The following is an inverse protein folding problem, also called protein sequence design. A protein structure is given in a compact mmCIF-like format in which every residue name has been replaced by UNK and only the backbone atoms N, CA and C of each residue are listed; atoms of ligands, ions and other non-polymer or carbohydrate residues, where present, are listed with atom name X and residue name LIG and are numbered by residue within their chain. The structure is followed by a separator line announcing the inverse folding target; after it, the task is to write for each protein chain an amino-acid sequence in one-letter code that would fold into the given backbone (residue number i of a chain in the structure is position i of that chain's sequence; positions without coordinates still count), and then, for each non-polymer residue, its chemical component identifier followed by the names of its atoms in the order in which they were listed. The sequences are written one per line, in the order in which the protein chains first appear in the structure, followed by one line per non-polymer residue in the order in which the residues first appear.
data_IF_817852745350
#
_entry.id   IF_817852745350
#
_cell.length_a   1.000
_cell.length_b   1.000
_cell.length_c   1.000
_cell.angle_alpha   90.00
_cell.angle_beta   90.00
_cell.angle_gamma   90.00
#
_symmetry.space_group_name_H-M   'P 1'
#
loop_
_entity.id
_entity.type
_entity.pdbx_description
1 polymer ?
#
# COMPACT_ATOMS: atom_id res chain seq x y z
N UNK A 1 48.75 18.04 -22.85
CA UNK A 1 48.44 18.04 -22.86
C UNK A 1 47.20 16.90 -22.50
N UNK A 2 46.50 16.40 -23.01
CA UNK A 2 45.51 15.59 -22.51
C UNK A 2 44.23 15.73 -21.85
N UNK A 3 44.82 16.83 -21.03
CA UNK A 3 44.21 16.22 -19.87
C UNK A 3 42.67 16.58 -20.27
N UNK A 4 42.08 16.90 -21.38
CA UNK A 4 40.93 17.20 -20.65
C UNK A 4 39.90 16.12 -21.48
N UNK A 5 40.26 14.72 -20.86
CA UNK A 5 39.96 13.84 -21.32
C UNK A 5 38.70 13.50 -19.89
N UNK A 6 39.81 13.76 -18.89
CA UNK A 6 38.50 13.45 -17.64
C UNK A 6 37.50 14.15 -17.41
N UNK A 7 37.00 14.96 -18.02
CA UNK A 7 36.31 15.82 -17.42
C UNK A 7 35.26 14.74 -17.76
N UNK A 8 34.73 14.20 -18.71
CA UNK A 8 33.01 13.86 -18.97
C UNK A 8 32.71 12.83 -18.28
N UNK A 9 34.01 12.43 -16.23
CA UNK A 9 33.46 11.91 -15.82
C UNK A 9 31.93 12.57 -15.63
N UNK A 10 31.80 13.71 -14.94
CA UNK A 10 31.40 14.25 -14.29
C UNK A 10 29.57 14.33 -14.28
N UNK A 11 29.13 14.13 -15.72
CA UNK A 11 27.84 13.93 -15.23
C UNK A 11 27.28 12.50 -14.94
N UNK A 12 27.59 11.88 -14.90
CA UNK A 12 26.75 10.48 -14.52
C UNK A 12 26.05 10.39 -13.26
N UNK A 13 26.33 11.46 -12.33
CA UNK A 13 25.68 11.71 -11.11
C UNK A 13 24.07 11.71 -11.46
N UNK A 14 23.47 12.82 -12.10
CA UNK A 14 22.54 13.28 -11.92
C UNK A 14 21.68 12.04 -12.24
N UNK A 15 21.46 10.99 -12.60
CA UNK A 15 20.98 10.13 -12.61
C UNK A 15 19.70 9.28 -11.34
N UNK A 16 20.80 9.50 -10.60
CA UNK A 16 20.89 8.58 -9.50
C UNK A 16 19.85 9.33 -8.54
N UNK A 17 19.51 10.54 -8.67
CA UNK A 17 18.25 10.90 -7.97
C UNK A 17 17.02 10.62 -7.94
N UNK A 18 16.95 10.01 -9.35
CA UNK A 18 15.45 9.60 -9.67
C UNK A 18 14.63 8.58 -8.96
N UNK A 19 15.79 7.64 -8.58
CA UNK A 19 14.95 6.56 -8.03
C UNK A 19 14.67 7.08 -6.78
N UNK A 20 14.61 8.45 -5.81
CA UNK A 20 14.56 8.55 -4.51
C UNK A 20 12.90 9.05 -4.72
N UNK A 21 12.75 8.75 -5.54
CA UNK A 21 11.03 9.43 -6.00
C UNK A 21 10.23 7.98 -5.87
N UNK A 22 9.73 7.83 -4.25
CA UNK A 22 9.08 6.31 -4.00
C UNK A 22 8.03 6.83 -3.26
N UNK A 23 7.00 6.81 -3.77
CA UNK A 23 5.55 6.99 -3.62
C UNK A 23 4.60 6.11 -4.21
N UNK A 24 3.61 5.79 -3.55
CA UNK A 24 2.41 5.32 -4.12
C UNK A 24 2.39 5.61 -5.35
N UNK A 25 2.54 3.91 -6.12
CA UNK A 25 1.66 4.16 -7.67
C UNK A 25 0.46 4.94 -7.67
N UNK A 26 0.22 5.35 -8.68
CA UNK A 26 -0.84 6.28 -9.73
C UNK A 26 -1.23 5.37 -10.26
N UNK A 27 -1.50 4.09 -10.18
CA UNK A 27 -2.73 3.38 -10.54
C UNK A 27 -4.13 3.14 -10.19
N UNK A 28 -5.35 3.63 -10.75
CA UNK A 28 -6.31 3.71 -10.50
C UNK A 28 -7.50 1.95 -10.72
N UNK A 29 -8.07 2.38 -9.61
CA UNK A 29 -9.40 1.20 -10.08
C UNK A 29 -10.07 1.22 -11.29
N UNK A 30 -9.73 0.47 -12.40
CA UNK A 30 -10.57 1.12 -13.53
C UNK A 30 -11.91 0.74 -13.38
N UNK A 31 -12.08 -0.57 -12.34
CA UNK A 31 -13.87 -0.58 -12.74
C UNK A 31 -14.57 -0.15 -11.66
N UNK A 32 -14.10 0.98 -11.36
CA UNK A 32 -14.65 1.87 -10.27
C UNK A 32 -14.12 3.08 -9.89
N UNK A 33 -13.77 4.07 -11.13
CA UNK A 33 -13.28 5.21 -11.48
C UNK A 33 -14.20 6.18 -10.46
N UNK A 34 -15.37 6.01 -10.27
CA UNK A 34 -15.88 7.15 -9.19
C UNK A 34 -15.54 7.37 -7.93
N UNK A 35 -14.74 6.05 -7.33
CA UNK A 35 -14.05 5.60 -5.94
C UNK A 35 -12.38 6.50 -5.68
N UNK A 36 -12.04 6.61 -7.14
CA UNK A 36 -10.63 6.87 -7.23
C UNK A 36 -10.05 8.18 -6.30
N UNK A 37 -11.01 9.35 -6.02
CA UNK A 37 -10.50 10.30 -5.00
C UNK A 37 -10.49 9.33 -3.77
N UNK A 38 -11.59 8.46 -3.80
CA UNK A 38 -11.77 8.20 -2.39
C UNK A 38 -10.77 7.45 -1.50
N UNK A 39 -10.26 6.35 -2.10
CA UNK A 39 -9.14 5.70 -2.21
C UNK A 39 -7.87 6.53 -1.75
N UNK A 40 -7.57 7.41 -2.75
CA UNK A 40 -6.18 8.40 -2.88
C UNK A 40 -6.35 8.82 -1.64
N UNK A 41 -7.62 8.93 -0.53
CA UNK A 41 -8.01 9.92 0.55
C UNK A 41 -7.40 8.88 1.63
N UNK A 42 -7.64 7.68 1.41
CA UNK A 42 -7.21 7.02 2.58
C UNK A 42 -5.76 6.75 2.99
N UNK A 43 -5.59 6.33 4.69
CA UNK A 43 -4.61 6.76 5.19
C UNK A 43 -5.29 5.93 6.58
N UNK A 44 -3.93 5.24 7.28
CA UNK A 44 -4.36 4.57 8.57
C UNK A 44 -2.71 5.85 9.06
N UNK A 45 -2.77 5.26 10.82
CA UNK A 45 -2.04 5.58 11.72
C UNK A 45 -0.46 5.51 10.59
N UNK A 46 -0.30 4.32 10.02
CA UNK A 46 0.97 3.99 9.77
C UNK A 46 1.44 4.98 7.84
N UNK A 47 0.57 5.43 7.34
CA UNK A 47 0.47 6.65 6.51
C UNK A 47 -0.43 6.44 5.52
N UNK A 48 -0.62 6.95 4.14
CA UNK A 48 -1.56 6.83 3.13
C UNK A 48 -1.94 5.07 3.01
N UNK A 49 -2.50 5.24 2.76
CA UNK A 49 -3.11 3.36 1.65
C UNK A 49 -2.60 3.62 0.29
N UNK A 50 -2.30 4.46 -0.24
CA UNK A 50 -2.05 4.59 -1.71
C UNK A 50 -3.62 4.23 -2.17
N UNK A 51 -3.68 3.99 -3.65
CA UNK A 51 -4.70 4.00 -4.17
C UNK A 51 -5.18 2.58 -4.23
N UNK A 52 -6.80 2.54 -4.32
CA UNK A 52 -7.22 0.93 -4.89
C UNK A 52 -6.74 0.15 -5.64
N UNK A 53 -6.01 0.14 -5.84
CA UNK A 53 -5.46 -0.71 -6.77
C UNK A 53 -4.02 -1.90 -6.16
N UNK A 54 -3.81 -0.62 -5.49
CA UNK A 54 -3.07 -1.69 -4.21
C UNK A 54 -3.45 -2.39 -3.60
N UNK A 55 -4.69 -2.05 -2.97
CA UNK A 55 -5.40 -2.87 -2.42
C UNK A 55 -5.76 -4.51 -2.89
N UNK A 56 -5.78 -5.13 -1.70
CA UNK A 56 -5.97 -6.76 -1.93
C UNK A 56 -7.49 -6.67 -1.21
N UNK A 57 -8.26 -7.19 -2.15
CA UNK A 57 -9.43 -7.63 -1.77
C UNK A 57 -9.73 -9.10 -1.06
N UNK A 58 -10.63 -8.89 0.11
CA UNK A 58 -10.10 -10.57 0.93
C UNK A 58 -11.59 -11.02 1.36
N UNK A 59 -12.16 -12.63 1.10
CA UNK A 59 -12.50 -13.00 1.33
C UNK A 59 -13.33 -13.50 2.61
N UNK A 60 -14.49 -13.72 3.25
CA UNK A 60 -14.59 -14.26 4.69
C UNK A 60 -13.52 -14.87 5.22
N UNK A 61 -12.85 -15.93 4.59
CA UNK A 61 -12.01 -16.63 5.29
C UNK A 61 -10.44 -16.13 4.93
N UNK A 62 -10.42 -15.21 4.60
CA UNK A 62 -9.20 -14.74 5.09
C UNK A 62 -8.86 -13.20 5.98
N UNK A 63 -9.85 -13.33 6.51
CA UNK A 63 -9.49 -12.42 7.52
C UNK A 63 -10.44 -12.99 9.37
N UNK A 64 -9.97 -12.31 9.96
CA UNK A 64 -11.28 -12.59 11.08
C UNK A 64 -10.83 -11.46 12.31
N UNK A 65 -11.35 -11.57 13.69
CA UNK A 65 -11.00 -10.67 14.56
C UNK A 65 -10.90 -11.67 15.80
N UNK A 66 -9.82 -11.46 16.09
CA UNK A 66 -9.22 -12.49 17.18
C UNK A 66 -8.81 -11.25 18.39
N UNK A 67 -9.14 -11.59 19.68
CA UNK A 67 -8.69 -10.94 21.08
C UNK A 67 -8.57 -9.50 20.81
N UNK A 68 -9.23 -8.77 20.05
CA UNK A 68 -9.47 -7.00 20.20
C UNK A 68 -8.55 -6.91 19.22
N UNK A 69 -8.49 -7.21 18.12
CA UNK A 69 -7.72 -6.52 16.91
C UNK A 69 -7.86 -7.83 15.56
N UNK A 70 -7.43 -7.22 14.55
CA UNK A 70 -7.79 -8.48 13.00
C UNK A 70 -6.40 -9.10 12.85
N UNK A 71 -6.87 -9.98 12.07
CA UNK A 71 -5.73 -10.67 11.15
C UNK A 71 -6.18 -10.90 9.90
N UNK A 72 -5.43 -11.22 9.13
CA UNK A 72 -5.56 -11.12 8.08
C UNK A 72 -4.31 -12.02 6.91
N UNK A 73 -5.15 -12.72 5.97
CA UNK A 73 -4.42 -13.78 5.51
C UNK A 73 -3.67 -13.39 3.65
N UNK A 74 -2.56 -13.18 4.00
CA UNK A 74 -1.86 -12.47 2.62
C UNK A 74 -0.91 -13.55 2.38
N UNK A 75 -1.08 -14.23 0.81
CA UNK A 75 -0.24 -14.57 0.22
C UNK A 75 0.10 -16.13 1.13
N UNK A 76 -1.11 -16.35 2.19
CA UNK A 76 -0.98 -17.64 2.84
C UNK A 76 -0.34 -17.63 3.79
N UNK A 77 -0.09 -16.47 4.30
CA UNK A 77 0.41 -16.59 5.24
C UNK A 77 -0.64 -15.30 6.53
N UNK A 78 -0.94 -16.22 7.48
CA UNK A 78 -1.44 -14.89 8.84
C UNK A 78 -0.60 -13.82 9.42
N UNK A 79 -1.46 -12.46 9.20
CA UNK A 79 -0.82 -11.57 9.32
C UNK A 79 -1.29 -11.01 10.67
N UNK A 80 -1.26 -10.51 11.94
CA UNK A 80 -1.81 -9.54 12.62
C UNK A 80 -2.29 -7.90 12.17
N UNK A 81 -3.20 -7.32 12.05
CA UNK A 81 -3.38 -5.83 11.92
C UNK A 81 -3.23 -5.18 13.47
N UNK A 82 -2.09 -4.70 13.02
CA UNK A 82 -1.74 -3.53 14.21
C UNK A 82 -3.03 -2.60 13.93
N UNK A 83 -3.66 -2.33 15.80
CA UNK A 83 -4.43 -1.15 15.56
C UNK A 83 -4.75 0.10 14.96
N UNK A 84 -3.27 0.52 14.73
CA UNK A 84 -2.94 1.94 13.77
C UNK A 84 -3.05 1.94 12.53
N UNK A 85 -3.11 0.51 11.62
CA UNK A 85 -3.55 0.25 10.30
C UNK A 85 -4.91 0.01 10.15
N UNK A 86 -5.68 0.20 11.00
CA UNK A 86 -7.42 0.16 10.73
C UNK A 86 -7.51 1.46 10.13
N UNK A 87 -8.14 1.44 9.01
CA UNK A 87 -8.57 2.93 8.08
C UNK A 87 -10.27 2.96 9.18
N UNK A 88 -10.15 4.32 9.62
CA UNK A 88 -11.04 4.67 10.18
C UNK A 88 -12.05 5.18 8.45
N UNK A 89 -13.71 5.26 9.36
CA UNK A 89 -14.30 5.96 8.30
C UNK A 89 -15.54 4.85 7.27
N UNK A 90 -16.51 4.63 6.73
CA UNK A 90 -17.00 3.78 6.25
C UNK A 90 -16.50 3.20 5.25
N UNK A 91 -16.22 2.07 4.76
CA UNK A 91 -15.78 1.40 3.26
C UNK A 91 -16.70 1.45 2.54
N UNK A 92 -16.17 2.26 1.29
CA UNK A 92 -17.01 2.71 0.25
C UNK A 92 -16.91 2.07 -0.60
N UNK A 93 -16.23 0.62 -0.90
CA UNK A 93 -16.22 -0.52 -1.87
C UNK A 93 -16.66 -1.47 -1.34
N UNK A 94 -17.25 -1.67 0.33
CA UNK A 94 -18.09 -2.86 0.04
C UNK A 94 -17.76 -3.86 0.27
N UNK A 95 -16.62 -4.38 0.47
CA UNK A 95 -15.39 -5.18 0.38
C UNK A 95 -14.43 -5.23 1.53
N UNK A 96 -14.18 -5.81 2.14
CA UNK A 96 -13.19 -6.33 3.12
C UNK A 96 -12.14 -5.41 2.40
N UNK A 97 -10.79 -5.02 2.50
CA UNK A 97 -9.67 -5.08 1.77
C UNK A 97 -8.36 -4.93 2.82
N UNK A 98 -7.23 -5.10 2.18
CA UNK A 98 -6.10 -5.30 2.89
C UNK A 98 -4.86 -4.34 2.25
N UNK A 99 -4.31 -3.56 2.48
CA UNK A 99 -2.75 -2.71 1.34
C UNK A 99 -1.69 -3.57 2.46
N UNK A 100 -1.15 -4.35 1.74
CA UNK A 100 0.14 -4.89 2.28
C UNK A 100 1.40 -3.94 2.03
N UNK A 101 2.51 -4.70 2.49
CA UNK A 101 3.61 -4.54 2.40
C UNK A 101 4.64 -5.53 2.92
N UNK A 102 5.87 -5.55 2.26
CA UNK A 102 6.49 -6.53 2.33
C UNK A 102 7.68 -6.03 3.42
N UNK A 103 8.17 -7.06 4.40
CA UNK A 103 9.22 -6.66 5.36
C UNK A 103 10.17 -7.78 5.54
N UNK A 104 11.03 -7.52 5.21
CA UNK A 104 12.06 -8.95 4.84
C UNK A 104 11.38 -10.41 4.57
N UNK A 105 10.68 -10.17 3.22
CA UNK A 105 10.12 -10.73 2.44
C UNK A 105 8.74 -11.77 3.44
N UNK A 106 8.23 -10.66 4.27
CA UNK A 106 7.03 -11.53 4.65
C UNK A 106 5.83 -10.04 4.78
N UNK A 107 4.68 -10.54 4.42
CA UNK A 107 3.60 -9.52 4.03
C UNK A 107 3.09 -8.89 5.54
N UNK A 108 3.28 -7.17 5.88
CA UNK A 108 2.94 -6.89 7.05
C UNK A 108 1.24 -5.90 6.21
N UNK A 109 0.52 -5.96 7.10
CA UNK A 109 -0.63 -5.12 6.71
C UNK A 109 -0.49 -3.16 6.92
N UNK A 110 -0.59 -2.39 6.04
CA UNK A 110 -0.18 -1.02 6.06
C UNK A 110 -1.35 0.05 6.34
N UNK A 111 -2.64 -0.72 5.73
CA UNK A 111 -3.90 -0.26 6.10
C UNK A 111 -4.49 -1.76 6.17
N UNK A 112 -5.85 -1.73 6.58
CA UNK A 112 -6.98 -2.81 6.69
C UNK A 112 -8.22 -1.93 6.78
N UNK A 113 -9.22 -2.28 5.94
CA UNK A 113 -10.44 -1.63 5.90
C UNK A 113 -11.66 -3.10 5.74
N UNK A 114 -12.34 -3.42 6.92
CA UNK A 114 -13.48 -4.05 6.88
C UNK A 114 -14.35 -3.93 6.26
N UNK A 115 -14.77 -4.72 5.55
CA UNK A 115 -16.52 -4.86 5.10
C UNK A 115 -17.51 -4.41 5.68
N UNK A 116 -18.75 -3.96 4.99
CA UNK A 116 -19.70 -3.90 5.96
C UNK A 116 -20.07 -5.06 6.38
N UNK A 117 -20.23 -5.27 7.42
CA UNK A 117 -21.16 -6.21 7.81
C UNK A 117 -22.41 -6.24 7.62
N UNK A 118 -23.18 -6.05 6.43
CA UNK A 118 -24.23 -6.03 6.47
C UNK A 118 -25.31 -7.26 6.15
#
# INVERSE_FOLDING_TARGET
MGDGSWQAKVTIFSIMLLAAAIGCARAHDHDHPELNSWFESLHSGKGPCCDGSEAKRLDDADWDSKDGHYRVRIDGEWVDVPNEAVVDGPNRAGHTMVWPYYLDGHPKARCFMPGSMG
#
